data_IF_175874858652
#
_entry.id   IF_175874858652
#
_cell.length_a   1.000
_cell.length_b   1.000
_cell.length_c   1.000
_cell.angle_alpha   90.00
_cell.angle_beta   90.00
_cell.angle_gamma   90.00
#
_symmetry.space_group_name_H-M   'P 1'
#
loop_
_entity.id
_entity.type
_entity.pdbx_description
1 polymer ?
#
# COMPACT_ATOMS: atom_id res chain seq x y z
N UNK A 1 14.33 -23.31 -4.35
CA UNK A 1 15.95 -22.46 -3.86
C UNK A 1 15.57 -21.86 -3.10
N UNK A 2 16.08 -21.75 -1.64
CA UNK A 2 16.12 -20.79 -0.42
C UNK A 2 17.49 -19.94 -0.83
N UNK A 3 17.02 -18.75 -1.48
CA UNK A 3 17.63 -18.02 -1.16
C UNK A 3 18.32 -17.47 -0.19
N UNK A 4 19.35 -16.77 0.17
CA UNK A 4 19.74 -15.98 1.10
C UNK A 4 20.15 -14.60 0.32
N UNK A 5 19.87 -13.37 1.11
CA UNK A 5 19.99 -12.03 0.68
C UNK A 5 20.77 -11.06 1.49
N UNK A 6 21.70 -10.57 1.29
CA UNK A 6 22.23 -9.52 2.81
C UNK A 6 21.91 -8.30 2.00
N UNK A 7 21.48 -7.26 2.71
CA UNK A 7 21.48 -5.71 2.78
C UNK A 7 22.52 -4.82 3.30
N UNK A 8 22.35 -4.09 2.76
CA UNK A 8 23.59 -2.63 3.17
C UNK A 8 23.09 -2.16 4.30
N UNK A 9 23.99 -1.92 6.01
CA UNK A 9 23.22 -1.22 6.99
C UNK A 9 23.20 0.10 5.99
N UNK A 10 22.46 1.30 6.47
CA UNK A 10 22.21 2.78 5.92
C UNK A 10 21.61 3.05 6.86
N UNK A 11 22.16 4.73 7.31
CA UNK A 11 21.86 5.53 8.19
C UNK A 11 20.34 5.88 7.97
N UNK A 12 19.63 6.35 9.38
CA UNK A 12 18.20 7.23 8.64
C UNK A 12 17.70 6.69 10.25
N UNK A 13 16.40 7.49 10.41
CA UNK A 13 15.34 7.18 11.26
C UNK A 13 14.19 6.56 10.02
N UNK A 14 13.20 6.24 10.94
CA UNK A 14 11.64 5.72 10.31
C UNK A 14 11.29 7.19 10.29
N UNK A 15 10.12 7.20 9.39
CA UNK A 15 9.29 8.93 8.81
C UNK A 15 8.64 8.99 10.37
N UNK A 16 8.28 10.36 10.49
CA UNK A 16 7.77 11.05 11.72
C UNK A 16 6.40 11.18 10.93
N UNK A 17 5.60 10.39 11.39
CA UNK A 17 4.03 10.39 10.77
C UNK A 17 3.47 11.65 11.42
N UNK A 18 3.24 11.99 12.01
CA UNK A 18 2.55 13.43 13.12
C UNK A 18 2.68 14.92 12.33
N UNK A 19 3.77 14.55 11.02
CA UNK A 19 3.60 15.88 10.63
C UNK A 19 3.60 15.55 8.96
N UNK A 20 2.32 16.63 8.53
CA UNK A 20 1.53 15.94 7.30
C UNK A 20 2.75 16.38 6.34
N UNK A 21 3.50 17.02 6.45
CA UNK A 21 5.24 17.70 5.33
C UNK A 21 5.86 15.86 4.85
N UNK A 22 5.82 15.43 6.27
CA UNK A 22 6.19 14.14 5.93
C UNK A 22 5.77 13.20 4.92
N UNK A 23 4.16 13.35 4.90
CA UNK A 23 3.66 12.63 3.72
C UNK A 23 3.82 12.82 2.44
N UNK A 24 4.01 14.24 2.12
CA UNK A 24 4.79 14.76 0.74
C UNK A 24 6.03 14.47 0.53
N UNK A 25 7.12 14.19 1.61
CA UNK A 25 8.17 13.65 1.49
C UNK A 25 8.43 12.40 0.74
N UNK A 26 7.13 11.57 1.17
CA UNK A 26 7.28 10.02 1.48
C UNK A 26 6.32 9.90 -0.45
N UNK A 27 5.64 10.69 -0.78
CA UNK A 27 5.21 10.72 -1.93
C UNK A 27 6.59 11.75 -2.93
N UNK A 28 7.32 12.12 -2.58
CA UNK A 28 8.27 12.64 -3.72
C UNK A 28 9.29 11.36 -3.47
N UNK A 29 9.65 11.30 -2.17
CA UNK A 29 10.54 9.50 -2.99
C UNK A 29 10.31 8.57 -3.34
N UNK A 30 8.83 8.19 -3.09
CA UNK A 30 7.67 7.18 -4.14
C UNK A 30 8.32 7.67 -5.66
N UNK A 31 7.64 9.10 -6.24
CA UNK A 31 7.78 9.37 -7.60
C UNK A 31 9.41 9.26 -8.02
N UNK A 32 10.31 9.60 -7.05
CA UNK A 32 11.90 9.53 -7.67
C UNK A 32 12.38 7.86 -7.85
N UNK A 33 12.12 7.25 -6.45
CA UNK A 33 12.30 5.48 -7.04
C UNK A 33 11.76 4.90 -8.16
N UNK A 34 10.00 5.39 -8.17
CA UNK A 34 9.74 4.46 -9.44
C UNK A 34 10.34 4.92 -10.84
N UNK A 35 10.13 6.57 -10.49
CA UNK A 35 11.10 7.01 -12.11
C UNK A 35 12.51 6.30 -11.79
N UNK A 36 13.17 6.31 -11.13
CA UNK A 36 14.32 5.12 -11.57
C UNK A 36 14.43 3.88 -11.90
N UNK A 37 13.22 2.74 -11.35
CA UNK A 37 13.17 1.57 -11.69
C UNK A 37 12.32 1.57 -13.01
N UNK A 38 11.17 2.27 -13.63
CA UNK A 38 10.41 2.41 -14.52
C UNK A 38 10.60 1.88 -16.05
N UNK A 39 12.62 1.86 -16.55
CA UNK A 39 12.97 0.99 -17.48
C UNK A 39 12.86 -0.44 -16.91
N UNK A 40 13.04 -0.73 -16.26
CA UNK A 40 13.01 -2.55 -15.91
C UNK A 40 11.54 -2.88 -15.98
N UNK A 41 11.78 -3.99 -16.64
CA UNK A 41 11.27 -5.53 -17.23
C UNK A 41 10.72 -5.77 -15.93
N UNK A 42 9.47 -6.40 -16.43
CA UNK A 42 8.82 -7.29 -15.31
C UNK A 42 9.44 -8.58 -15.09
N UNK A 43 9.83 -8.28 -13.84
CA UNK A 43 10.37 -9.74 -12.81
C UNK A 43 9.59 -11.34 -13.39
N UNK A 44 10.30 -12.30 -13.70
CA UNK A 44 9.39 -13.04 -13.78
C UNK A 44 8.71 -13.90 -12.18
N UNK A 45 9.77 -13.79 -11.08
CA UNK A 45 9.21 -13.90 -10.04
C UNK A 45 7.88 -13.85 -9.95
N UNK A 46 7.81 -12.30 -10.22
CA UNK A 46 6.41 -12.08 -9.39
C UNK A 46 4.99 -13.03 -10.24
N UNK A 47 5.15 -13.78 -10.90
CA UNK A 47 4.42 -14.74 -11.49
C UNK A 47 4.22 -16.01 -10.38
N UNK A 48 5.21 -16.55 -9.76
CA UNK A 48 5.43 -17.89 -8.71
C UNK A 48 4.95 -16.76 -7.23
N UNK A 49 4.69 -15.76 -7.13
CA UNK A 49 4.55 -15.36 -5.83
C UNK A 49 2.76 -15.71 -5.23
N UNK A 50 2.59 -16.68 -4.41
CA UNK A 50 1.70 -16.90 -3.25
C UNK A 50 1.48 -16.93 -1.93
N UNK A 51 2.49 -16.12 -1.94
CA UNK A 51 2.24 -15.16 -0.35
C UNK A 51 0.77 -14.79 -0.29
N UNK A 52 0.23 -14.39 0.89
CA UNK A 52 -1.08 -13.59 1.20
C UNK A 52 -0.93 -12.05 0.71
N UNK A 53 -0.12 -11.62 0.61
CA UNK A 53 0.12 -9.97 -0.18
C UNK A 53 -0.20 -9.90 -1.72
N UNK A 54 0.52 -11.16 -2.20
CA UNK A 54 0.09 -11.60 -3.55
C UNK A 54 -1.12 -11.76 -3.89
N UNK A 55 -1.98 -12.74 -2.96
CA UNK A 55 -3.22 -12.98 -3.11
C UNK A 55 -3.95 -11.23 -2.91
N UNK A 56 -4.00 -10.73 -1.96
CA UNK A 56 -4.29 -9.74 -1.65
C UNK A 56 -4.25 -8.73 -2.88
N UNK A 57 -3.23 -8.34 -3.51
CA UNK A 57 -2.75 -8.28 -4.52
C UNK A 57 -3.60 -8.22 -5.41
N UNK A 58 -3.67 -9.46 -6.09
CA UNK A 58 -4.72 -9.89 -7.18
C UNK A 58 -6.33 -9.82 -6.74
N UNK A 59 -6.78 -10.09 -5.64
CA UNK A 59 -8.10 -9.38 -5.33
C UNK A 59 -8.61 -7.72 -5.40
N UNK A 60 -7.12 -6.80 -4.90
CA UNK A 60 -7.02 -5.33 -4.97
C UNK A 60 -7.39 -4.88 -6.71
N UNK A 61 -6.93 -6.30 -7.68
CA UNK A 61 -6.81 -5.97 -9.22
C UNK A 61 -8.17 -6.80 -9.90
N UNK A 62 -8.76 -7.27 -8.92
CA UNK A 62 -9.78 -8.17 -9.27
C UNK A 62 -9.31 -9.53 -10.24
N UNK A 63 -8.05 -10.33 -10.26
CA UNK A 63 -7.61 -11.00 -10.90
C UNK A 63 -7.83 -12.28 -9.94
N UNK A 64 -8.46 -12.06 -8.76
CA UNK A 64 -8.60 -13.63 -8.19
C UNK A 64 -9.57 -13.28 -7.11
N UNK A 65 -11.05 -13.53 -6.95
CA UNK A 65 -12.22 -13.14 -6.04
C UNK A 65 -12.09 -14.30 -4.63
N UNK A 66 -12.44 -13.25 -3.58
CA UNK A 66 -12.40 -14.25 -2.39
C UNK A 66 -13.62 -13.98 -1.61
N UNK A 67 -13.93 -14.53 -1.13
CA UNK A 67 -15.30 -14.62 0.31
C UNK A 67 -14.64 -13.34 1.29
N UNK A 68 -14.62 -12.49 1.41
CA UNK A 68 -15.23 -11.29 2.44
C UNK A 68 -15.33 -12.03 3.71
N UNK A 69 -14.92 -11.95 5.29
CA UNK A 69 -15.69 -12.18 6.25
C UNK A 69 -16.46 -11.19 6.40
N UNK A 70 -17.57 -11.58 7.34
CA UNK A 70 -18.68 -10.55 7.41
C UNK A 70 -18.64 -8.93 7.57
N UNK A 71 -17.74 -8.92 8.12
CA UNK A 71 -17.17 -7.53 9.06
C UNK A 71 -16.52 -6.51 7.82
N UNK A 72 -15.99 -6.94 6.95
CA UNK A 72 -15.02 -6.35 5.98
C UNK A 72 -16.10 -6.55 4.74
N UNK A 73 -16.96 -7.08 4.23
CA UNK A 73 -17.60 -7.90 3.18
C UNK A 73 -18.37 -6.52 2.66
N UNK A 74 -19.38 -5.61 3.61
CA UNK A 74 -20.16 -4.56 3.24
C UNK A 74 -19.15 -3.17 2.65
N UNK A 75 -18.32 -3.46 3.11
CA UNK A 75 -17.12 -2.16 2.77
C UNK A 75 -16.27 -2.74 1.76
N UNK A 76 -15.98 -3.80 1.11
CA UNK A 76 -15.44 -3.84 0.43
C UNK A 76 -16.22 -3.77 -0.78
N UNK A 77 -17.60 -3.78 -0.71
CA UNK A 77 -18.71 -3.99 -1.84
C UNK A 77 -18.80 -2.36 -1.87
N UNK A 78 -18.91 -1.78 -0.84
CA UNK A 78 -19.15 0.15 -1.02
C UNK A 78 -17.79 0.50 -1.70
N UNK A 79 -16.55 0.13 -1.63
CA UNK A 79 -15.49 0.29 -2.97
C UNK A 79 -15.24 0.16 -3.74
N UNK A 80 -16.12 -0.82 -4.03
CA UNK A 80 -15.90 -1.47 -5.92
C UNK A 80 -16.14 -0.30 -6.66
N UNK A 81 -17.35 0.59 -6.65
CA UNK A 81 -17.33 1.45 -8.05
C UNK A 81 -16.73 2.45 -7.97
N UNK A 82 -15.73 2.81 -6.62
CA UNK A 82 -14.56 3.62 -6.90
C UNK A 82 -13.03 3.44 -7.14
N UNK A 83 -12.91 1.76 -7.67
CA UNK A 83 -12.04 1.35 -8.78
C UNK A 83 -12.22 1.32 -10.09
N UNK A 84 -10.97 2.47 -9.94
CA UNK A 84 -11.04 2.96 -11.63
C UNK A 84 -9.67 2.45 -12.47
N UNK A 85 -9.45 2.51 -13.88
CA UNK A 85 -8.16 2.60 -14.00
C UNK A 85 -7.10 3.39 -13.79
N UNK A 86 -5.55 2.84 -13.07
CA UNK A 86 -4.69 3.78 -12.72
C UNK A 86 -3.76 4.37 -13.62
N UNK A 87 -3.87 3.71 -15.22
CA UNK A 87 -2.88 4.20 -15.91
C UNK A 87 -1.88 2.70 -16.21
N UNK A 88 -0.79 2.69 -16.90
CA UNK A 88 0.30 1.70 -17.52
C UNK A 88 0.84 1.11 -16.26
N UNK A 89 0.87 -0.13 -16.45
CA UNK A 89 1.85 -0.92 -15.12
C UNK A 89 3.43 -0.67 -15.40
N UNK A 90 3.92 -0.97 -14.17
CA UNK A 90 5.76 -0.60 -14.02
C UNK A 90 6.14 -1.61 -12.56
N UNK A 91 7.24 -1.32 -12.16
CA UNK A 91 7.74 -1.95 -11.17
C UNK A 91 7.43 -0.79 -10.15
N UNK A 92 6.67 -1.48 -9.18
CA UNK A 92 6.21 -0.47 -7.81
C UNK A 92 6.58 -0.99 -6.55
N UNK A 93 6.60 -0.58 -5.53
CA UNK A 93 6.94 -0.86 -4.07
C UNK A 93 5.48 -0.56 -3.18
N UNK A 94 4.78 -2.01 -3.18
CA UNK A 94 3.48 -1.96 -2.77
C UNK A 94 3.99 -1.64 -0.55
N UNK A 95 4.92 -0.93 -0.12
CA UNK A 95 4.38 -1.15 1.34
C UNK A 95 5.63 0.20 1.27
N UNK A 96 5.65 1.25 0.84
CA UNK A 96 6.20 2.32 0.38
C UNK A 96 6.64 2.88 2.45
N UNK A 97 5.38 3.37 2.80
CA UNK A 97 5.17 4.60 4.14
C UNK A 97 6.01 4.15 5.02
N UNK A 98 6.35 2.90 5.80
CA UNK A 98 7.16 2.29 6.67
C UNK A 98 8.66 2.04 6.09
N UNK A 99 9.19 1.88 4.71
CA UNK A 99 10.48 1.39 4.40
C UNK A 99 10.85 2.98 3.58
N UNK A 100 11.08 3.81 4.32
CA UNK A 100 12.13 4.92 3.93
C UNK A 100 12.96 4.93 5.07
N UNK A 101 14.26 5.13 5.47
CA UNK A 101 14.77 6.01 6.27
C UNK A 101 14.70 7.66 5.69
N UNK A 102 15.13 8.32 6.37
CA UNK A 102 15.87 9.85 6.76
C UNK A 102 16.41 9.90 7.18
N UNK A 103 17.59 10.76 6.76
CA UNK A 103 18.84 11.05 7.42
C UNK A 103 19.21 12.78 7.19
N UNK A 104 19.15 13.36 8.93
CA UNK A 104 19.41 15.07 7.71
C UNK A 104 20.43 14.81 6.93
N UNK A 105 20.76 15.94 5.81
CA UNK A 105 21.79 15.95 4.74
C UNK A 105 21.61 15.62 3.90
N UNK A 106 21.60 13.86 4.03
CA UNK A 106 21.37 12.87 2.97
C UNK A 106 19.80 12.90 1.92
N UNK A 107 20.18 12.14 1.10
CA UNK A 107 18.71 11.53 0.39
C UNK A 107 18.22 10.78 0.74
N UNK A 108 17.07 10.32 1.18
CA UNK A 108 16.18 9.18 1.71
C UNK A 108 16.48 7.90 0.94
N UNK A 109 16.39 6.67 2.32
CA UNK A 109 16.85 5.53 1.46
C UNK A 109 15.29 5.16 1.52
N UNK A 110 15.32 4.20 -0.08
CA UNK A 110 14.36 3.24 0.18
C UNK A 110 14.70 1.58 0.68
N UNK A 111 14.13 1.31 1.82
CA UNK A 111 14.31 -0.06 2.13
C UNK A 111 13.70 -1.17 1.55
N UNK A 112 13.44 -2.70 1.85
CA UNK A 112 12.90 -3.22 2.26
C UNK A 112 11.41 -3.34 0.98
N UNK A 113 12.08 -3.69 -0.05
CA UNK A 113 10.97 -3.05 -0.96
C UNK A 113 10.40 -4.85 -1.65
N UNK A 114 9.15 -4.66 -1.56
CA UNK A 114 8.39 -5.45 -2.08
C UNK A 114 7.34 -5.13 -3.58
N UNK A 115 8.08 -5.81 -4.21
CA UNK A 115 8.17 -5.18 -5.71
C UNK A 115 6.45 -6.20 -5.92
N UNK A 116 6.06 -5.48 -7.42
CA UNK A 116 4.34 -5.60 -7.64
C UNK A 116 4.65 -5.10 -9.28
N UNK A 117 3.84 -5.91 -10.09
CA UNK A 117 3.87 -4.76 -11.32
C UNK A 117 2.29 -4.20 -12.01
N UNK A 118 2.47 -3.11 -11.40
CA UNK A 118 1.45 -2.14 -11.03
C UNK A 118 1.79 -1.12 -11.64
N UNK A 119 0.41 -0.12 -11.84
CA UNK A 119 0.60 1.52 -12.37
C UNK A 119 1.19 2.31 -10.92
N UNK A 120 2.24 3.56 -10.86
CA UNK A 120 3.02 4.31 -10.33
C UNK A 120 1.63 4.51 -9.27
N UNK A 121 0.46 5.15 -9.34
CA UNK A 121 -0.56 5.90 -8.35
C UNK A 121 -1.17 4.67 -7.59
N UNK A 122 -0.95 3.41 -8.21
CA UNK A 122 -1.35 2.70 -7.05
C UNK A 122 -0.44 2.40 -5.55
N UNK A 123 0.70 2.19 -5.93
CA UNK A 123 1.79 2.75 -4.38
C UNK A 123 1.51 3.54 -4.05
N UNK A 124 1.38 5.14 -4.75
CA UNK A 124 0.52 6.59 -4.15
C UNK A 124 -0.72 6.19 -3.00
N UNK A 125 -0.98 5.32 -3.56
CA UNK A 125 -2.48 5.17 -3.15
C UNK A 125 -2.15 3.97 -1.86
N UNK A 126 -1.53 3.54 -1.91
CA UNK A 126 -1.01 2.40 -0.88
C UNK A 126 -0.46 3.02 0.32
N UNK A 127 0.50 4.34 0.15
CA UNK A 127 1.22 5.43 1.56
C UNK A 127 -0.13 5.77 1.55
N UNK A 128 -0.92 6.59 0.99
CA UNK A 128 -2.34 7.66 1.17
C UNK A 128 -3.01 6.42 2.56
N UNK A 129 -3.83 4.94 1.47
CA UNK A 129 -4.45 4.21 2.68
C UNK A 129 -4.09 4.00 3.96
N UNK A 130 -2.45 3.64 4.00
CA UNK A 130 -1.82 3.71 5.46
C UNK A 130 -1.36 4.78 5.86
N UNK A 131 -1.74 6.10 5.86
CA UNK A 131 -1.93 7.10 6.72
C UNK A 131 -3.05 7.29 6.86
N UNK A 132 -3.98 6.81 6.00
CA UNK A 132 -5.39 7.24 6.65
C UNK A 132 -5.79 5.80 7.79
N UNK A 133 -5.37 4.85 8.09
CA UNK A 133 -5.66 3.74 8.27
C UNK A 133 -4.98 3.44 9.95
N UNK A 134 -3.19 3.94 9.65
CA UNK A 134 -2.92 3.77 11.22
C UNK A 134 -1.82 4.86 11.32
N UNK A 135 -2.02 6.17 10.85
CA UNK A 135 -1.37 6.86 11.30
C UNK A 135 -2.07 8.36 11.35
N UNK A 136 -3.11 8.25 11.66
CA UNK A 136 -4.20 9.59 11.86
C UNK A 136 -3.83 10.65 11.05
N UNK A 137 -3.88 10.24 9.76
CA UNK A 137 -3.44 11.25 9.28
C UNK A 137 -4.99 12.24 8.58
N UNK A 138 -5.02 13.74 8.02
CA UNK A 138 -6.06 14.25 8.02
C UNK A 138 -6.68 13.16 6.44
N UNK A 139 -8.12 13.94 6.68
CA UNK A 139 -8.84 13.01 5.25
C UNK A 139 -8.77 13.60 4.50
N UNK A 140 -8.21 15.07 3.88
CA UNK A 140 -7.73 15.22 2.98
C UNK A 140 -6.53 15.43 2.27
N UNK A 141 -5.74 14.35 3.05
CA UNK A 141 -4.58 14.20 2.27
C UNK A 141 -4.81 13.58 1.08
N UNK A 142 -5.14 12.65 0.33
CA UNK A 142 -4.99 12.45 -0.78
C UNK A 142 -5.44 13.48 -1.91
N UNK A 143 -6.15 14.53 -1.66
CA UNK A 143 -6.54 15.83 -2.65
C UNK A 143 -5.18 16.59 -2.28
N UNK A 144 -5.10 16.33 -1.06
CA UNK A 144 -3.41 17.20 -0.72
C UNK A 144 -2.00 17.34 -1.54
N UNK A 145 -1.82 15.43 -1.52
CA UNK A 145 -0.88 14.93 -2.62
C UNK A 145 -1.37 14.88 -4.17
N UNK A 146 -2.32 15.02 -4.63
CA UNK A 146 -3.08 14.84 -5.44
C UNK A 146 -2.90 13.00 -6.15
N UNK A 147 -3.00 12.47 -5.12
CA UNK A 147 -3.35 11.36 -5.47
C UNK A 147 -4.64 10.60 -5.56
N UNK A 148 -5.19 9.93 -6.67
CA UNK A 148 -6.47 10.13 -7.01
C UNK A 148 -7.52 8.62 -6.26
N UNK A 149 -8.57 9.21 -5.69
CA UNK A 149 -9.84 8.65 -4.66
C UNK A 149 -9.56 6.74 -5.27
N UNK A 150 -9.42 6.55 -6.89
CA UNK A 150 -9.45 5.25 -6.78
C UNK A 150 -8.09 4.28 -6.86
N UNK A 151 -7.07 5.18 -6.42
CA UNK A 151 -6.33 4.54 -6.18
C UNK A 151 -6.13 4.13 -4.73
N UNK A 152 -6.37 5.23 -3.49
CA UNK A 152 -6.91 4.75 -2.31
C UNK A 152 -7.72 3.90 -2.16
N UNK A 153 -8.95 3.61 -2.76
CA UNK A 153 -9.85 2.84 -2.76
C UNK A 153 -9.31 1.56 -2.96
N UNK A 154 -8.38 0.94 -4.34
CA UNK A 154 -7.97 0.01 -4.29
C UNK A 154 -6.96 -0.64 -3.19
N UNK A 155 -6.08 0.71 -2.87
CA UNK A 155 -5.21 0.19 -1.65
C UNK A 155 -5.50 -0.49 -0.09
N UNK A 156 -7.22 0.30 -0.04
CA UNK A 156 -8.36 -0.40 1.06
C UNK A 156 -8.38 -1.61 1.07
N UNK A 157 -9.00 -1.55 -0.47
CA UNK A 157 -9.54 -2.88 -0.88
C UNK A 157 -8.08 -4.35 -1.03
N UNK A 158 -6.64 -3.72 -1.11
CA UNK A 158 -5.60 -4.60 -0.85
C UNK A 158 -5.57 -4.75 0.52
N UNK A 159 -5.38 -3.69 1.42
CA UNK A 159 -5.14 -3.97 3.02
C UNK A 159 -6.65 -5.11 3.26
N UNK A 160 -7.72 -4.56 3.18
CA UNK A 160 -8.77 -5.31 3.70
C UNK A 160 -8.70 -7.03 3.29
N UNK A 161 -8.44 -7.26 2.13
CA UNK A 161 -8.24 -8.52 1.69
C UNK A 161 -6.28 -9.13 2.74
N UNK A 162 -5.57 -8.35 2.61
CA UNK A 162 -4.47 -9.24 3.79
C UNK A 162 -4.73 -9.33 4.84
N UNK A 163 -5.97 -8.49 5.57
CA UNK A 163 -6.50 -8.79 7.22
C UNK A 163 -7.22 -9.89 7.02
N UNK A 164 -8.21 -9.90 5.78
CA UNK A 164 -9.37 -10.83 5.72
C UNK A 164 -8.63 -12.33 5.80
N UNK A 165 -6.89 -12.30 4.78
CA UNK A 165 -5.91 -13.85 4.83
C UNK A 165 -5.44 -14.24 6.19
N UNK A 166 -4.99 -12.69 6.84
CA UNK A 166 -4.64 -12.82 8.35
C UNK A 166 -5.55 -13.56 9.19
N UNK A 167 -6.55 -13.11 9.34
CA UNK A 167 -7.33 -13.79 10.50
C UNK A 167 -7.89 -15.47 10.11
N UNK A 168 -8.10 -15.69 8.53
CA UNK A 168 -8.58 -16.69 8.40
C UNK A 168 -7.06 -17.48 8.55
N UNK A 169 -5.91 -17.23 8.35
CA UNK A 169 -4.65 -18.02 8.72
C UNK A 169 -4.43 -18.68 9.61
N UNK A 170 -5.09 -17.60 11.15
CA UNK A 170 -5.16 -17.90 12.58
C UNK A 170 -3.75 -17.18 12.74
N UNK A 171 -2.65 -16.43 12.02
CA UNK A 171 -1.64 -16.33 11.95
C UNK A 171 -0.79 -15.33 13.48
N UNK A 172 -1.70 -14.29 13.57
CA UNK A 172 -1.54 -13.20 14.53
C UNK A 172 -2.71 -12.75 15.17
N UNK A 173 -2.44 -12.05 16.31
CA UNK A 173 -3.50 -11.31 17.03
C UNK A 173 -3.86 -10.25 16.46
N UNK A 174 -5.13 -10.30 15.06
CA UNK A 174 -5.90 -9.30 14.14
C UNK A 174 -7.09 -8.71 15.63
N UNK A 175 -6.94 -7.44 15.75
CA UNK A 175 -7.91 -6.86 16.26
C UNK A 175 -9.13 -6.37 14.91
N UNK A 176 -9.16 -7.50 14.33
CA UNK A 176 -10.74 -7.56 13.39
C UNK A 176 -11.83 -5.66 13.39
N UNK A 177 -11.62 -6.12 14.54
CA UNK A 177 -13.04 -4.62 15.21
C UNK A 177 -12.00 -3.46 14.99
N UNK A 178 -11.54 -3.75 15.42
CA UNK A 178 -10.26 -1.99 15.23
C UNK A 178 -9.52 -2.25 13.84
N UNK A 179 -9.13 -2.89 12.99
CA UNK A 179 -8.97 -2.93 11.23
C UNK A 179 -10.30 -2.71 10.63
N UNK A 180 -11.05 -2.74 11.04
CA UNK A 180 -12.80 -2.62 10.18
C UNK A 180 -13.11 -0.87 10.58
N UNK A 181 -12.62 -0.48 11.86
CA UNK A 181 -12.75 0.51 11.95
C UNK A 181 -11.98 1.97 11.00
N UNK A 182 -11.03 1.27 11.23
CA UNK A 182 -9.67 2.09 10.23
C UNK A 182 -9.99 1.75 8.83
N UNK A 183 -10.28 1.22 8.43
CA UNK A 183 -10.99 1.10 7.11
C UNK A 183 -12.00 1.78 6.28
N UNK A 184 -13.27 1.74 7.62
CA UNK A 184 -14.47 2.73 7.57
C UNK A 184 -13.80 4.27 7.44
N UNK A 185 -13.24 4.45 8.78
CA UNK A 185 -12.64 6.13 8.63
C UNK A 185 -12.65 6.06 7.30
N UNK A 186 -10.79 5.68 6.39
CA UNK A 186 -10.59 5.63 5.87
C UNK A 186 -11.09 5.74 4.55
N UNK A 187 -12.44 4.95 4.18
CA UNK A 187 -13.59 5.17 3.14
C UNK A 187 -14.12 6.30 3.36
N UNK A 188 -14.48 7.14 4.81
CA UNK A 188 -15.45 7.92 4.64
C UNK A 188 -14.49 9.12 4.04
N UNK A 189 -13.30 9.03 4.12
CA UNK A 189 -12.34 10.40 3.32
C UNK A 189 -12.01 10.13 1.95
N UNK A 190 -12.77 9.22 0.76
CA UNK A 190 -13.10 9.05 -0.20
C UNK A 190 -14.54 9.72 -0.51
N UNK A 191 -15.82 10.48 0.56
CA UNK A 191 -16.70 10.17 0.14
C UNK A 191 -17.76 8.75 0.01
N UNK A 192 -17.29 7.92 0.64
CA UNK A 192 -18.23 6.49 0.61
C UNK A 192 -18.60 5.99 1.96
#
# INVERSE_FOLDING_TARGET
>A
MLGWSATRWVPGAAPDYSAVSTWRDIIAVSRAFHRAVAPLRRPAVLDGRRDRWAEADRVAWGEQTVRFLPELADLARRLGPGIQPLGRPQLVHGDLAGNILFDPGRPPAVIDISPYWRPLAYAEGIVVADALCWHDAPPSLHRTLGVPPAAVARALLFRMATTNARVLAADERVDLRDEVRRYARAAAALGL
#
